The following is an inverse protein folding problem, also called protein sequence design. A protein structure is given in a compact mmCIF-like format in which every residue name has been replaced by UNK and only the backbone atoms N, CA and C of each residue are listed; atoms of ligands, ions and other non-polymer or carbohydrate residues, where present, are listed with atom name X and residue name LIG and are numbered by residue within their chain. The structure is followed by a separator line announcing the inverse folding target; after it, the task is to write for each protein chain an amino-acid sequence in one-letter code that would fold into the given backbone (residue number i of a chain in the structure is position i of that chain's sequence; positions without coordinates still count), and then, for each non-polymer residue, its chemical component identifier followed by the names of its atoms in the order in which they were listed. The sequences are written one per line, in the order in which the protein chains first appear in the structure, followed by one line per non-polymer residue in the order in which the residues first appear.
data_IF_700940857866
#
_entry.id   IF_700940857866
#
_cell.length_a   1.000
_cell.length_b   1.000
_cell.length_c   1.000
_cell.angle_alpha   90.00
_cell.angle_beta   90.00
_cell.angle_gamma   90.00
#
_symmetry.space_group_name_H-M   'P 1'
#
loop_
_entity.id
_entity.type
_entity.pdbx_description
1 polymer ?
#
# COMPACT_ATOMS: atom_id res chain seq x y z
N UNK A 1 -2.61 29.66 -29.31
CA UNK A 1 -2.90 28.84 -28.07
C UNK A 1 -3.70 28.06 -27.38
N UNK A 2 -4.03 26.82 -27.47
CA UNK A 2 -5.00 26.00 -27.28
C UNK A 2 -3.63 24.59 -26.65
N UNK A 3 -3.56 24.54 -24.87
CA UNK A 3 -3.24 23.66 -24.59
C UNK A 3 -4.28 22.32 -24.35
N UNK A 4 -3.89 21.66 -24.98
CA UNK A 4 -5.07 20.58 -24.47
C UNK A 4 -4.70 19.23 -23.56
N UNK A 5 -5.82 19.69 -22.29
CA UNK A 5 -4.97 18.85 -20.83
C UNK A 5 -5.37 17.65 -21.01
N UNK A 6 -4.67 16.67 -21.92
CA UNK A 6 -4.62 14.93 -21.66
C UNK A 6 -4.73 14.92 -20.58
N UNK A 7 -6.08 14.04 -19.99
CA UNK A 7 -6.00 13.44 -18.79
C UNK A 7 -5.17 11.93 -19.25
N UNK A 8 -4.53 11.62 -18.81
CA UNK A 8 -3.91 10.02 -18.94
C UNK A 8 -4.08 9.49 -17.83
N UNK A 9 -5.43 9.18 -17.92
CA UNK A 9 -5.57 7.79 -17.13
C UNK A 9 -4.59 6.87 -16.98
N UNK A 10 -3.88 6.30 -15.94
CA UNK A 10 -3.03 5.70 -16.05
C UNK A 10 -3.69 4.03 -15.70
N UNK A 11 -4.37 3.51 -16.28
CA UNK A 11 -4.62 2.04 -16.72
C UNK A 11 -3.11 1.37 -16.83
N UNK A 12 -3.35 0.48 -15.63
CA UNK A 12 -2.76 -0.75 -15.23
C UNK A 12 -4.00 -1.68 -14.16
N UNK A 13 -4.26 -2.74 -15.16
CA UNK A 13 -4.99 -3.38 -15.16
C UNK A 13 -3.81 -4.72 -13.43
N UNK A 14 -4.38 -5.29 -12.75
CA UNK A 14 -5.08 -6.35 -12.84
C UNK A 14 -6.14 -6.67 -12.16
N UNK A 15 -7.43 -7.02 -12.46
CA UNK A 15 -8.90 -7.38 -11.77
C UNK A 15 -7.33 -9.01 -11.47
N UNK A 16 -7.23 -9.21 -10.09
CA UNK A 16 -6.44 -11.05 -9.83
C UNK A 16 -7.65 -11.13 -8.79
N UNK A 17 -9.25 -11.65 -9.35
CA UNK A 17 -9.61 -12.82 -8.38
C UNK A 17 -9.00 -14.05 -8.27
N UNK A 18 -8.36 -14.14 -6.95
CA UNK A 18 -7.70 -15.04 -6.20
C UNK A 18 -8.64 -15.52 -5.32
N UNK A 19 -9.04 -16.32 -5.23
CA UNK A 19 -9.86 -17.23 -4.26
C UNK A 19 -8.64 -17.70 -2.80
N UNK A 20 -9.19 -17.79 -1.86
CA UNK A 20 -8.76 -17.46 -0.91
C UNK A 20 -7.94 -18.85 -0.36
N UNK A 21 -6.44 -18.39 -0.36
CA UNK A 21 -5.26 -19.65 0.10
C UNK A 21 -4.35 -18.91 0.65
N UNK A 22 -4.17 -19.24 2.03
CA UNK A 22 -3.56 -18.66 3.36
C UNK A 22 -2.35 -17.73 2.76
N UNK A 23 -2.23 -17.38 1.59
CA UNK A 23 -1.03 -15.77 1.98
C UNK A 23 -2.04 -14.42 2.27
N UNK A 24 -2.87 -14.51 2.46
CA UNK A 24 -3.28 -12.99 2.79
C UNK A 24 -3.30 -12.55 4.53
N UNK A 25 -2.44 -13.92 4.72
CA UNK A 25 -2.17 -13.59 6.53
C UNK A 25 -1.26 -12.19 6.36
N UNK A 26 -0.49 -11.52 4.89
CA UNK A 26 0.69 -10.54 5.23
C UNK A 26 -0.18 -9.76 4.46
N UNK A 27 -1.01 -9.32 3.65
CA UNK A 27 -1.71 -8.68 2.45
C UNK A 27 -2.02 -7.52 3.23
N UNK A 28 -1.46 -6.27 2.50
CA UNK A 28 -1.96 -5.01 3.13
C UNK A 28 -3.42 -4.56 2.51
N UNK A 29 -4.25 -4.68 3.20
CA UNK A 29 -6.13 -4.07 2.03
C UNK A 29 -5.57 -2.43 2.57
N UNK A 30 -5.75 -2.10 1.12
CA UNK A 30 -6.50 -0.42 1.20
C UNK A 30 -7.36 -0.19 2.18
N UNK A 31 -7.67 0.78 2.79
CA UNK A 31 -8.80 0.96 3.61
C UNK A 31 -9.77 2.18 2.41
N UNK A 32 -9.05 2.73 1.37
CA UNK A 32 -9.69 3.59 0.39
C UNK A 32 -10.45 2.92 -1.21
N UNK A 33 -10.26 1.46 -0.87
CA UNK A 33 -10.17 0.78 -2.58
C UNK A 33 -10.10 -0.54 -2.31
N UNK A 34 -10.65 -1.96 -3.73
CA UNK A 34 -10.50 -3.18 -2.48
C UNK A 34 -9.11 -3.92 -3.44
N UNK A 35 -8.11 -2.79 -3.42
CA UNK A 35 -6.49 -3.27 -3.47
C UNK A 35 -5.72 -3.85 -2.61
N UNK A 36 -5.20 -5.07 -2.86
CA UNK A 36 -4.49 -5.54 -1.40
C UNK A 36 -2.82 -5.74 -2.29
N UNK A 37 -2.05 -5.74 -1.43
CA UNK A 37 -0.75 -5.41 -2.03
C UNK A 37 -0.01 -6.46 -0.40
N UNK A 38 1.01 -6.88 -0.71
CA UNK A 38 1.77 -8.14 -0.40
C UNK A 38 3.23 -7.26 0.21
N UNK A 39 3.26 -5.61 -0.25
CA UNK A 39 4.35 -5.06 0.68
C UNK A 39 4.38 -3.57 1.20
N UNK A 40 4.64 -3.43 2.43
CA UNK A 40 4.57 -2.31 2.98
C UNK A 40 5.14 -1.10 2.03
N UNK A 41 5.96 -1.13 1.20
CA UNK A 41 6.46 -0.30 0.36
C UNK A 41 5.49 0.14 -0.41
N UNK A 42 5.34 -0.98 -1.33
CA UNK A 42 4.31 -0.44 -2.33
C UNK A 42 2.38 -0.04 -1.84
N UNK A 43 2.47 -0.77 -0.79
CA UNK A 43 1.14 0.03 0.13
C UNK A 43 0.69 1.75 0.23
N UNK A 44 1.99 1.67 0.78
CA UNK A 44 2.05 3.35 1.18
C UNK A 44 2.13 4.15 -0.03
N UNK A 45 3.14 3.14 -1.44
CA UNK A 45 3.21 4.15 -2.45
C UNK A 45 2.35 4.24 -3.07
N UNK A 46 1.12 3.54 -2.86
CA UNK A 46 -0.78 3.28 -3.62
C UNK A 46 -1.17 4.28 -3.34
N UNK A 47 -1.57 4.58 -1.51
CA UNK A 47 -1.85 5.73 -1.33
C UNK A 47 -1.79 7.13 -1.56
N UNK A 48 -0.51 7.36 -1.31
CA UNK A 48 -0.06 8.24 -1.71
C UNK A 48 -0.57 8.61 -3.59
N UNK A 49 -0.47 8.09 -4.37
CA UNK A 49 -0.49 7.86 -5.81
C UNK A 49 -1.96 8.34 -6.02
N UNK A 50 -2.83 6.95 -5.92
CA UNK A 50 -4.27 6.65 -5.90
C UNK A 50 -4.68 7.49 -5.13
N UNK A 51 -4.70 7.65 -3.76
CA UNK A 51 -5.23 8.00 -2.63
C UNK A 51 -5.15 9.83 -2.72
N UNK A 52 -3.76 10.09 -3.10
CA UNK A 52 -3.27 11.12 -2.35
C UNK A 52 -3.36 11.62 -0.43
N UNK A 53 -3.20 10.30 0.11
CA UNK A 53 -3.52 10.14 1.69
C UNK A 53 -2.18 9.50 2.00
N UNK A 54 -1.77 9.30 3.52
CA UNK A 54 -0.94 8.56 3.84
C UNK A 54 -1.81 7.04 5.01
N UNK A 55 -0.62 6.62 5.06
CA UNK A 55 -1.38 5.33 6.37
C UNK A 55 -2.07 5.87 7.57
N UNK A 56 -1.42 6.83 7.85
CA UNK A 56 -1.97 7.67 9.03
C UNK A 56 -3.14 8.34 8.53
N UNK A 57 -3.44 8.98 7.95
CA UNK A 57 -4.42 9.77 7.23
C UNK A 57 -5.49 9.10 7.07
N UNK A 58 -4.87 7.68 6.74
CA UNK A 58 -6.34 6.50 5.84
C UNK A 58 -6.80 5.62 7.47
N UNK A 59 -6.03 6.00 8.62
CA UNK A 59 -6.16 5.44 9.77
C UNK A 59 -5.46 3.90 9.76
N UNK A 60 -4.87 3.90 8.87
CA UNK A 60 -4.16 2.17 8.95
C UNK A 60 -2.58 2.46 9.57
N UNK A 61 -1.81 1.88 10.20
CA UNK A 61 -0.61 1.77 10.39
C UNK A 61 0.10 0.60 10.39
N UNK A 62 1.49 0.36 10.02
CA UNK A 62 1.86 -0.78 10.21
C UNK A 62 3.05 -1.36 10.98
N UNK A 63 2.76 -2.38 11.85
CA UNK A 63 3.44 -2.71 12.88
C UNK A 63 4.06 -3.70 12.04
N UNK A 64 5.63 -3.56 12.99
CA UNK A 64 6.48 -4.56 12.90
C UNK A 64 6.46 -5.64 14.04
N UNK A 65 7.05 -6.12 13.63
CA UNK A 65 6.29 -7.88 14.96
C UNK A 65 7.55 -7.67 16.07
N UNK A 66 8.46 -6.55 15.96
CA UNK A 66 8.98 -6.09 17.35
C UNK A 66 7.96 -5.41 18.00
N UNK A 67 6.58 -4.51 17.94
CA UNK A 67 5.68 -4.23 18.49
C UNK A 67 5.69 -2.42 18.01
N UNK A 68 6.83 -2.08 16.97
CA UNK A 68 6.85 -0.79 16.25
C UNK A 68 5.87 -0.47 16.03
N UNK A 69 5.41 0.36 15.28
CA UNK A 69 4.03 1.29 15.05
C UNK A 69 4.80 2.39 13.93
N UNK A 70 4.71 2.12 12.79
CA UNK A 70 5.46 3.45 12.09
C UNK A 70 4.40 3.38 10.42
N UNK A 71 4.30 4.58 10.04
CA UNK A 71 3.99 5.15 8.68
C UNK A 71 4.88 4.68 7.16
N UNK A 72 6.26 4.21 7.60
CA UNK A 72 6.83 3.76 6.97
C UNK A 72 7.56 2.47 6.83
N UNK A 73 7.59 1.34 5.40
CA UNK A 73 8.26 0.41 5.43
C UNK A 73 10.02 0.40 5.82
N UNK A 74 10.60 1.81 6.23
CA UNK A 74 11.44 1.77 6.35
C UNK A 74 12.25 0.89 7.86
N UNK A 75 11.22 1.08 8.88
CA UNK A 75 11.75 0.43 10.17
C UNK A 75 11.73 -1.03 10.19
N UNK A 76 11.42 -1.99 8.85
CA UNK A 76 11.34 -3.23 8.69
C UNK A 76 12.72 -3.47 8.38
N UNK A 77 13.30 -2.58 7.47
CA UNK A 77 14.86 -2.55 7.00
C UNK A 77 15.88 -2.40 8.32
N UNK A 78 15.60 -1.36 9.26
CA UNK A 78 16.25 -1.16 10.28
C UNK A 78 16.03 -2.12 11.75
N UNK A 79 15.26 -3.13 11.74
CA UNK A 79 14.83 -3.60 13.10
C UNK A 79 15.65 -4.80 12.97
N UNK A 80 16.29 -4.52 14.22
CA UNK A 80 17.23 -5.97 14.23
C UNK A 80 16.71 -6.84 14.60
N UNK A 81 15.36 -6.81 15.08
CA UNK A 81 14.87 -8.24 15.44
C UNK A 81 14.38 -8.94 13.97
N UNK A 82 14.77 -8.06 12.66
CA UNK A 82 15.00 -9.38 11.33
C UNK A 82 15.66 -10.09 11.91
N UNK A 83 14.69 -11.77 11.68
CA UNK A 83 15.03 -12.99 11.72
C UNK A 83 15.45 -13.70 12.70
#
# INVERSE_FOLDING_TARGET
QKRSRVTKESSQSDSVNRSPNDNLKNALPCPECDYCLLTAGAWIMHLKIKHSTTPLRSGCLLRCDCGHKTVSAHHAYQCEISN
#
